data_IF_106517224980
#
_entry.id   IF_106517224980
#
_cell.length_a   1.000
_cell.length_b   1.000
_cell.length_c   1.000
_cell.angle_alpha   90.00
_cell.angle_beta   90.00
_cell.angle_gamma   90.00
#
_symmetry.space_group_name_H-M   'P 1'
#
loop_
_entity.id
_entity.type
_entity.pdbx_description
1 polymer ?
#
# COMPACT_ATOMS: atom_id res chain seq x y z
N UNK A 1 18.73 7.94 30.89
CA UNK A 1 19.49 7.17 28.92
C UNK A 1 18.59 8.36 27.95
N UNK A 2 19.88 9.06 27.38
CA UNK A 2 19.00 10.15 26.52
C UNK A 2 18.19 9.50 25.28
N UNK A 3 17.56 10.13 25.19
CA UNK A 3 16.01 9.08 24.05
C UNK A 3 16.90 9.87 23.05
N UNK A 4 16.89 9.28 21.95
CA UNK A 4 17.49 9.29 20.66
C UNK A 4 17.04 10.79 19.57
N UNK A 5 15.67 11.04 20.26
CA UNK A 5 14.77 12.43 19.82
C UNK A 5 15.24 13.25 20.90
N UNK A 6 15.37 14.62 20.49
CA UNK A 6 15.53 16.04 21.35
C UNK A 6 13.95 16.45 21.12
N UNK A 7 13.28 16.29 21.81
CA UNK A 7 11.83 16.52 22.19
C UNK A 7 11.81 18.51 22.10
N UNK A 8 12.96 18.65 22.48
CA UNK A 8 13.08 20.87 22.60
C UNK A 8 13.32 21.01 20.95
N UNK A 9 12.69 21.66 20.57
CA UNK A 9 13.16 22.17 19.08
C UNK A 9 13.99 23.33 19.11
N UNK A 10 15.29 23.53 19.17
CA UNK A 10 16.07 24.51 18.60
C UNK A 10 15.22 25.78 17.96
N UNK A 11 16.14 26.62 18.31
CA UNK A 11 15.92 27.94 17.78
C UNK A 11 16.17 28.10 16.10
N UNK A 12 16.66 27.53 15.40
CA UNK A 12 16.92 26.63 14.24
C UNK A 12 15.71 26.05 13.42
N UNK A 13 15.39 25.07 14.39
CA UNK A 13 13.83 24.19 13.90
C UNK A 13 12.93 25.03 14.33
N UNK A 14 12.47 26.49 14.63
CA UNK A 14 11.48 27.00 14.91
C UNK A 14 11.28 28.00 13.40
N UNK A 15 13.17 28.71 13.48
CA UNK A 15 12.99 29.20 12.29
C UNK A 15 12.78 28.40 11.05
N UNK A 16 13.35 27.47 10.88
CA UNK A 16 13.07 26.70 9.68
C UNK A 16 11.50 26.08 9.32
N UNK A 17 10.89 26.01 10.94
CA UNK A 17 9.16 26.00 10.51
C UNK A 17 8.36 27.37 10.58
N UNK A 18 9.25 28.07 10.28
CA UNK A 18 8.66 29.59 9.68
C UNK A 18 9.09 30.02 8.31
N UNK A 19 9.75 29.02 7.67
CA UNK A 19 10.10 29.62 6.29
C UNK A 19 9.13 29.15 5.11
N UNK A 20 8.35 29.56 4.55
CA UNK A 20 8.00 29.33 3.90
C UNK A 20 8.45 27.81 2.82
N UNK A 21 7.61 26.70 2.90
CA UNK A 21 8.36 25.51 2.40
C UNK A 21 8.04 25.48 1.31
N UNK A 22 9.09 24.27 0.23
CA UNK A 22 8.69 23.97 -0.92
C UNK A 22 7.64 23.32 -1.48
N UNK A 23 6.65 23.17 -2.38
CA UNK A 23 5.42 21.98 -2.81
C UNK A 23 5.41 20.61 -1.84
N UNK A 24 7.07 20.51 -1.54
CA UNK A 24 7.06 18.88 -0.59
C UNK A 24 6.50 19.34 0.69
N UNK A 25 7.65 20.18 1.02
CA UNK A 25 7.08 20.62 2.44
C UNK A 25 5.56 20.69 2.84
N UNK A 26 4.97 21.39 2.38
CA UNK A 26 3.15 21.65 2.24
C UNK A 26 2.77 20.69 1.98
N UNK A 27 2.87 19.48 1.04
CA UNK A 27 2.48 18.20 0.94
C UNK A 27 2.44 17.50 2.35
N UNK A 28 3.86 17.59 2.79
CA UNK A 28 4.30 16.64 3.91
C UNK A 28 3.18 17.21 5.16
N UNK A 29 2.97 18.24 5.21
CA UNK A 29 2.30 19.09 6.39
C UNK A 29 0.50 18.53 6.54
N UNK A 30 0.43 18.58 4.90
CA UNK A 30 -1.25 18.12 4.82
C UNK A 30 -0.96 16.30 5.13
N UNK A 31 -0.18 15.79 4.63
CA UNK A 31 -0.33 14.36 5.29
C UNK A 31 -0.17 14.25 6.09
N UNK A 32 0.70 14.54 7.48
CA UNK A 32 1.01 15.15 8.87
C UNK A 32 -0.18 15.10 9.33
N UNK A 33 -1.25 16.62 9.43
CA UNK A 33 -2.34 16.83 9.57
C UNK A 33 -3.66 15.49 9.43
N UNK A 34 -3.40 14.68 8.02
CA UNK A 34 -4.63 13.70 7.57
C UNK A 34 -4.05 12.91 8.53
N UNK A 35 -3.15 12.26 8.53
CA UNK A 35 -2.75 10.81 9.06
C UNK A 35 -3.18 10.46 10.48
N UNK A 36 -3.88 9.49 10.87
CA UNK A 36 -4.17 9.51 12.16
C UNK A 36 -2.99 8.68 12.59
N UNK A 37 -1.95 9.97 13.59
CA UNK A 37 -0.66 8.59 13.53
C UNK A 37 -0.73 8.43 14.82
N UNK A 38 -1.44 8.41 15.62
CA UNK A 38 -1.58 8.01 17.23
C UNK A 38 -2.49 6.41 17.43
N UNK A 39 -3.82 6.42 16.05
CA UNK A 39 -4.52 5.28 15.55
C UNK A 39 -3.70 4.32 14.93
N UNK A 40 -2.63 4.57 13.80
CA UNK A 40 -1.60 3.82 13.31
C UNK A 40 -1.09 3.21 13.90
N UNK A 41 -0.25 3.87 14.88
CA UNK A 41 1.45 3.44 15.35
C UNK A 41 0.45 2.63 16.59
N UNK A 42 -0.59 2.66 17.42
CA UNK A 42 -0.59 1.76 18.41
C UNK A 42 0.14 0.64 18.73
N UNK A 43 -0.69 -0.16 17.45
CA UNK A 43 -0.47 -1.97 17.54
C UNK A 43 1.37 -1.69 17.48
N UNK A 44 1.83 -0.95 16.32
CA UNK A 44 3.46 -0.86 16.72
C UNK A 44 4.21 -0.93 17.95
N UNK A 45 3.59 0.65 18.28
CA UNK A 45 4.47 0.43 20.05
C UNK A 45 4.17 -0.25 21.26
N UNK A 46 3.06 -1.21 20.77
CA UNK A 46 2.55 -2.34 21.57
C UNK A 46 3.63 -3.40 21.92
N UNK A 47 4.60 -3.53 20.91
CA UNK A 47 5.62 -4.56 20.33
C UNK A 47 6.60 -4.16 21.53
N UNK A 48 7.30 -5.49 22.19
CA UNK A 48 7.88 -5.75 23.54
C UNK A 48 9.19 -4.41 23.11
N UNK A 49 9.92 -4.23 21.95
CA UNK A 49 11.26 -3.77 21.28
C UNK A 49 10.45 -2.23 21.75
N UNK A 50 9.67 -1.91 21.94
CA UNK A 50 8.87 -0.59 22.02
C UNK A 50 8.39 -0.56 23.21
N UNK A 51 7.60 -0.87 23.86
CA UNK A 51 7.29 -0.60 25.37
C UNK A 51 8.31 -0.63 26.23
N UNK A 52 9.59 -1.63 25.78
CA UNK A 52 11.20 -1.47 27.17
C UNK A 52 11.87 -0.12 26.54
N UNK A 53 11.79 0.27 25.50
CA UNK A 53 12.34 1.84 25.18
C UNK A 53 12.02 3.06 25.81
N UNK A 54 10.29 2.75 26.08
CA UNK A 54 9.55 3.54 26.77
C UNK A 54 9.87 3.30 28.72
N UNK A 55 10.03 2.17 29.14
CA UNK A 55 9.59 2.38 30.59
C UNK A 55 11.14 1.89 31.18
N UNK A 56 12.32 2.24 30.57
CA UNK A 56 13.53 1.74 30.88
C UNK A 56 14.01 1.27 31.97
N UNK A 57 13.17 -0.03 31.48
CA UNK A 57 12.98 -1.23 33.35
C UNK A 57 14.18 -1.89 32.69
N UNK A 58 14.26 -2.47 32.03
CA UNK A 58 16.17 -3.62 31.23
C UNK A 58 17.03 -2.58 31.09
N UNK A 59 18.17 -2.59 32.01
CA UNK A 59 19.22 -2.51 32.20
C UNK A 59 20.37 -3.47 30.91
N UNK A 60 19.87 -4.06 30.10
CA UNK A 60 20.31 -5.02 29.23
C UNK A 60 21.17 -3.50 28.03
N UNK A 61 22.35 -3.85 28.22
CA UNK A 61 23.08 -2.96 27.30
C UNK A 61 22.36 -2.90 26.06
N UNK A 62 22.64 -2.02 25.14
CA UNK A 62 22.19 -1.95 23.75
C UNK A 62 21.87 -0.71 23.36
N UNK A 63 21.83 -0.30 22.16
CA UNK A 63 21.39 0.92 21.62
C UNK A 63 19.30 1.05 21.30
N UNK A 64 19.02 2.29 22.42
CA UNK A 64 17.56 2.20 22.44
C UNK A 64 16.56 1.83 20.86
N UNK A 65 15.61 1.10 21.12
CA UNK A 65 14.76 1.58 19.34
C UNK A 65 15.00 2.79 19.05
N UNK A 66 14.80 3.16 17.37
CA UNK A 66 13.88 4.31 17.58
C UNK A 66 12.45 4.69 17.35
N UNK A 67 11.62 5.79 17.83
CA UNK A 67 10.17 5.73 18.10
C UNK A 67 9.61 4.75 17.17
N UNK A 68 8.26 3.92 17.27
CA UNK A 68 7.42 3.68 16.11
C UNK A 68 7.07 4.56 15.38
N UNK A 69 6.56 5.70 15.63
CA UNK A 69 6.12 6.51 14.95
C UNK A 69 6.65 6.88 13.67
N UNK A 70 8.38 7.63 14.67
CA UNK A 70 9.27 7.74 13.74
C UNK A 70 9.43 6.80 12.15
N UNK A 71 9.82 5.58 12.54
CA UNK A 71 9.92 4.58 11.66
C UNK A 71 8.99 4.44 11.17
N UNK A 72 7.39 4.64 11.29
CA UNK A 72 6.22 4.48 10.72
C UNK A 72 6.09 5.82 9.67
N UNK A 73 6.39 6.96 9.80
CA UNK A 73 6.65 8.00 9.10
C UNK A 73 7.69 7.80 8.08
N UNK A 74 8.56 7.19 8.91
CA UNK A 74 10.10 6.89 7.37
C UNK A 74 9.40 6.47 6.17
N UNK A 75 8.91 4.67 6.59
CA UNK A 75 8.41 3.62 5.50
C UNK A 75 7.30 4.38 4.89
N UNK A 76 6.53 5.20 5.38
CA UNK A 76 5.40 5.97 4.84
C UNK A 76 6.34 6.67 3.17
N UNK A 77 6.65 7.60 4.59
CA UNK A 77 7.64 8.77 3.20
C UNK A 77 8.53 8.25 2.00
N UNK A 78 9.54 6.97 2.51
CA UNK A 78 9.66 6.27 1.43
C UNK A 78 8.57 6.03 0.02
N UNK A 79 7.49 5.89 0.57
CA UNK A 79 6.39 5.10 -0.41
C UNK A 79 6.40 6.04 -1.31
N UNK A 80 5.46 7.70 -0.15
CA UNK A 80 5.42 8.81 -1.45
C UNK A 80 6.25 9.38 -1.90
N UNK A 81 7.44 9.09 -1.69
CA UNK A 81 8.75 9.79 -2.32
C UNK A 81 8.94 8.37 -3.82
N UNK A 82 8.95 7.18 -3.62
CA UNK A 82 9.31 6.35 -4.80
C UNK A 82 10.89 6.08 -4.34
N UNK A 83 10.77 6.66 -2.67
CA UNK A 83 12.45 5.91 -2.17
C UNK A 83 13.06 4.85 -1.60
N UNK A 84 13.73 4.59 -2.60
CA UNK A 84 14.95 3.05 -1.85
C UNK A 84 15.43 3.63 -0.28
N UNK A 85 15.99 2.64 0.51
CA UNK A 85 16.11 2.49 1.71
C UNK A 85 17.65 3.11 1.87
N UNK A 86 18.47 3.24 0.84
CA UNK A 86 19.66 3.96 0.68
C UNK A 86 19.27 5.36 0.50
N UNK A 87 18.18 5.54 -0.46
CA UNK A 87 17.57 7.15 -0.63
C UNK A 87 17.01 8.05 0.69
N UNK A 88 16.09 6.92 0.96
CA UNK A 88 15.96 7.31 2.39
C UNK A 88 16.56 7.84 3.28
N UNK A 89 17.70 6.96 3.72
CA UNK A 89 18.85 7.50 4.34
C UNK A 89 19.04 8.75 4.29
N UNK A 90 19.84 8.70 3.11
CA UNK A 90 20.32 10.09 2.33
C UNK A 90 19.25 10.82 2.50
N UNK A 91 18.16 11.10 2.16
CA UNK A 91 17.30 12.44 2.04
C UNK A 91 16.59 12.64 3.47
N UNK A 92 17.42 11.67 4.40
CA UNK A 92 16.50 12.47 6.05
C UNK A 92 17.86 12.86 6.64
N UNK A 93 19.21 13.03 5.78
CA UNK A 93 20.62 13.31 6.25
C UNK A 93 20.30 15.10 5.66
N UNK A 94 19.75 15.21 4.47
CA UNK A 94 19.90 16.25 3.71
C UNK A 94 18.67 16.76 3.55
N UNK A 95 17.45 16.75 3.40
CA UNK A 95 16.15 17.24 3.47
C UNK A 95 15.61 17.68 4.73
N UNK A 96 15.93 18.83 5.07
CA UNK A 96 14.90 19.26 6.52
C UNK A 96 13.55 18.92 6.16
N UNK A 97 12.81 18.88 5.46
CA UNK A 97 11.26 19.09 5.52
C UNK A 97 11.01 17.67 5.71
N UNK A 98 11.72 16.52 5.48
CA UNK A 98 11.72 15.19 5.55
C UNK A 98 11.67 15.04 7.07
N UNK A 99 13.48 15.59 7.69
CA UNK A 99 13.47 15.41 9.00
C UNK A 99 12.34 16.08 10.09
N UNK A 100 11.60 16.67 9.94
CA UNK A 100 10.64 17.22 10.61
C UNK A 100 9.87 16.91 10.20
N UNK A 101 9.13 16.43 9.26
CA UNK A 101 7.52 14.94 8.95
C UNK A 101 8.49 14.24 10.12
N UNK A 102 9.17 13.52 9.83
CA UNK A 102 9.65 11.97 10.65
C UNK A 102 10.08 12.37 12.12
N UNK A 103 10.16 13.64 12.70
CA UNK A 103 10.21 14.55 14.16
C UNK A 103 11.51 14.17 14.42
N UNK A 104 12.60 14.19 13.84
CA UNK A 104 13.92 14.57 14.04
C UNK A 104 14.06 16.23 14.04
N UNK A 105 15.17 16.47 14.74
CA UNK A 105 15.16 17.75 14.78
C UNK A 105 17.10 17.98 14.35
N UNK A 106 17.71 19.01 13.56
CA UNK A 106 19.04 19.03 13.21
C UNK A 106 19.89 18.53 13.44
N UNK A 107 19.80 18.10 15.21
CA UNK A 107 20.68 17.21 15.50
C UNK A 107 21.00 15.94 16.15
N UNK A 108 19.44 15.33 15.72
CA UNK A 108 19.53 14.48 15.89
C UNK A 108 19.99 13.25 14.77
N UNK A 109 20.66 12.21 14.97
CA UNK A 109 20.67 10.92 14.07
C UNK A 109 20.08 10.69 13.28
N UNK A 110 19.73 10.15 12.07
CA UNK A 110 18.89 9.43 11.82
C UNK A 110 19.04 8.26 11.12
N UNK A 111 18.13 7.45 11.29
CA UNK A 111 18.06 5.70 11.23
C UNK A 111 18.54 5.70 9.52
N UNK A 112 19.43 4.04 9.71
CA UNK A 112 19.73 3.67 8.21
C UNK A 112 19.23 2.57 8.00
N UNK A 113 19.50 3.03 6.60
CA UNK A 113 19.04 1.64 5.70
C UNK A 113 18.57 0.30 6.40
N UNK A 114 19.65 -0.39 7.20
CA UNK A 114 19.10 -1.79 7.78
C UNK A 114 18.11 -1.08 8.94
N UNK A 115 18.31 -0.23 9.80
CA UNK A 115 16.87 -0.25 10.30
C UNK A 115 16.08 -0.18 9.60
N UNK A 116 15.60 0.71 8.79
CA UNK A 116 14.14 0.28 7.87
C UNK A 116 14.16 -0.94 7.48
N UNK A 117 15.22 -2.06 7.21
CA UNK A 117 14.78 -3.36 7.11
C UNK A 117 14.82 -4.11 8.20
N UNK A 118 14.94 -4.21 9.71
CA UNK A 118 14.22 -4.79 10.71
C UNK A 118 13.30 -4.22 11.22
N UNK A 119 12.51 -2.75 10.63
CA UNK A 119 11.27 -2.27 11.39
C UNK A 119 10.55 -3.43 10.23
N UNK A 120 10.39 -3.33 9.13
CA UNK A 120 9.58 -4.02 8.23
C UNK A 120 9.15 -5.64 8.77
N UNK A 121 10.76 -6.28 9.10
CA UNK A 121 10.97 -7.51 9.10
C UNK A 121 10.14 -7.86 11.13
N UNK A 122 10.07 -6.60 11.65
CA UNK A 122 8.97 -6.93 12.32
C UNK A 122 8.20 -6.60 12.66
N UNK A 123 7.33 -5.89 11.80
CA UNK A 123 5.88 -5.52 11.29
C UNK A 123 5.44 -7.22 10.24
N UNK A 124 6.67 -7.59 9.57
CA UNK A 124 6.03 -9.31 9.10
C UNK A 124 5.83 -10.31 10.09
N UNK A 125 6.40 -9.68 10.89
CA UNK A 125 6.87 -10.79 12.42
C UNK A 125 5.92 -11.01 13.01
N UNK A 126 5.43 -9.41 13.28
CA UNK A 126 4.22 -9.68 14.21
C UNK A 126 2.76 -9.48 13.17
N UNK A 127 2.72 -9.60 11.80
CA UNK A 127 1.52 -9.70 11.17
C UNK A 127 0.60 -8.39 11.06
N UNK A 128 1.79 -7.28 11.59
CA UNK A 128 0.86 -5.93 11.64
C UNK A 128 0.55 -5.11 10.16
N UNK A 129 0.84 -5.96 9.23
CA UNK A 129 0.85 -5.28 7.69
C UNK A 129 -0.55 -4.71 7.36
N UNK A 130 -1.47 -5.98 7.97
CA UNK A 130 -3.13 -6.46 8.00
C UNK A 130 -3.88 -5.33 8.92
N UNK A 131 -3.22 -5.50 10.19
CA UNK A 131 -3.83 -4.35 11.21
C UNK A 131 -3.37 -3.20 10.78
N UNK A 132 -2.67 -2.53 10.40
CA UNK A 132 -2.41 -1.17 9.66
C UNK A 132 -3.36 -0.71 8.44
N UNK A 133 -3.07 -1.76 7.67
CA UNK A 133 -4.07 -1.28 6.71
C UNK A 133 -6.04 -1.40 7.13
N UNK A 134 -6.07 -2.33 7.50
CA UNK A 134 -7.50 -2.18 8.34
C UNK A 134 -7.95 -0.84 9.52
N UNK A 135 -6.61 -0.33 10.25
CA UNK A 135 -6.86 0.90 10.55
C UNK A 135 -7.14 1.80 9.79
N UNK A 136 -6.11 1.90 9.09
CA UNK A 136 -6.44 3.18 7.34
C UNK A 136 -7.87 3.10 7.36
N UNK A 137 -8.19 2.18 6.72
CA UNK A 137 -9.66 1.63 6.10
C UNK A 137 -10.90 2.58 6.59
N UNK A 138 -10.41 1.82 8.26
CA UNK A 138 -11.54 2.19 8.81
C UNK A 138 -11.71 3.19 9.54
N UNK A 139 -10.43 4.36 9.64
CA UNK A 139 -10.44 5.37 9.76
C UNK A 139 -11.10 6.58 8.67
N UNK A 140 -10.80 6.26 7.48
CA UNK A 140 -11.04 6.64 5.88
C UNK A 140 -12.53 6.20 6.08
N UNK A 141 -13.05 5.61 6.74
CA UNK A 141 -14.93 5.45 6.55
C UNK A 141 -15.34 6.14 7.57
N UNK A 142 -14.44 6.07 8.99
CA UNK A 142 -14.90 6.84 9.94
C UNK A 142 -15.73 8.30 9.68
N UNK A 143 -14.26 8.55 8.45
CA UNK A 143 -14.24 10.08 8.04
C UNK A 143 -15.36 10.42 7.02
N UNK A 144 -16.12 9.67 6.35
CA UNK A 144 -17.25 9.19 5.45
C UNK A 144 -16.25 9.67 3.79
N UNK A 145 -15.42 8.81 3.89
CA UNK A 145 -14.79 9.24 2.66
C UNK A 145 -14.65 7.47 1.74
N UNK A 146 -15.11 6.76 2.51
CA UNK A 146 -15.28 5.51 1.40
C UNK A 146 -16.98 5.75 1.03
N UNK A 147 -17.07 5.14 0.20
CA UNK A 147 -18.68 5.18 -1.07
C UNK A 147 -18.82 3.52 -1.13
N UNK A 148 -19.59 2.96 -0.13
CA UNK A 148 -20.05 1.58 0.14
C UNK A 148 -21.03 1.12 -0.89
N UNK A 149 -21.35 1.55 -2.05
CA UNK A 149 -22.14 1.58 -3.22
C UNK A 149 -21.96 0.20 -3.92
N UNK A 150 -20.58 0.37 -3.82
CA UNK A 150 -19.63 -0.85 -4.94
C UNK A 150 -18.37 -1.51 -4.61
N UNK A 151 -18.16 -2.47 -5.19
CA UNK A 151 -16.83 -3.50 -5.44
C UNK A 151 -15.84 -3.38 -6.48
N UNK A 152 -15.23 -2.20 -6.77
CA UNK A 152 -14.54 -2.61 -8.29
C UNK A 152 -12.77 -3.41 -7.80
N UNK A 153 -12.70 -5.06 -8.62
CA UNK A 153 -12.35 -5.50 -8.44
C UNK A 153 -11.25 -5.84 -9.61
N UNK A 154 -9.60 -5.57 -8.93
CA UNK A 154 -8.85 -5.78 -10.70
C UNK A 154 -7.75 -6.50 -9.08
N UNK A 155 -6.27 -6.94 -10.39
CA UNK A 155 -5.09 -7.24 -9.96
C UNK A 155 -4.25 -6.82 -10.83
N UNK A 156 -3.08 -6.93 -10.27
CA UNK A 156 -1.85 -6.59 -11.03
C UNK A 156 -0.67 -7.19 -11.18
N UNK A 157 -0.01 -7.37 -11.66
CA UNK A 157 1.29 -8.17 -11.62
C UNK A 157 2.53 -7.60 -11.47
N UNK A 158 3.05 -7.91 -10.27
CA UNK A 158 4.24 -7.25 -9.73
C UNK A 158 5.69 -7.84 -10.31
N UNK A 159 5.87 -7.72 -11.56
CA UNK A 159 7.38 -8.38 -11.48
C UNK A 159 8.58 -8.72 -10.54
N UNK A 160 9.27 -9.92 -10.94
CA UNK A 160 9.89 -10.55 -10.18
C UNK A 160 11.55 -10.61 -10.91
N UNK A 161 12.59 -10.40 -10.77
CA UNK A 161 13.99 -11.01 -11.43
C UNK A 161 13.79 -12.25 -11.98
N UNK A 162 13.53 -12.69 -13.00
CA UNK A 162 13.91 -14.39 -13.26
C UNK A 162 15.19 -14.90 -12.69
N UNK A 163 16.24 -14.35 -12.14
CA UNK A 163 17.01 -14.74 -11.87
C UNK A 163 18.16 -15.57 -12.85
N UNK A 164 19.16 -15.96 -12.75
CA UNK A 164 19.72 -16.89 -13.00
C UNK A 164 20.68 -17.72 -12.63
N UNK A 165 20.63 -19.06 -13.31
CA UNK A 165 21.42 -20.33 -12.72
C UNK A 165 22.93 -19.96 -12.83
N UNK A 166 23.13 -19.99 -11.63
CA UNK A 166 25.02 -19.86 -11.28
C UNK A 166 25.81 -21.46 -11.41
N UNK A 167 27.08 -21.21 -11.81
CA UNK A 167 27.74 -22.32 -12.46
C UNK A 167 27.73 -23.45 -11.62
N UNK A 168 27.54 -23.52 -9.88
CA UNK A 168 27.44 -24.38 -9.49
C UNK A 168 25.83 -25.32 -9.32
N UNK A 169 25.27 -25.06 -10.55
CA UNK A 169 24.10 -25.14 -10.10
C UNK A 169 22.63 -23.79 -9.34
N UNK A 170 22.76 -23.37 -8.17
CA UNK A 170 21.87 -23.24 -7.88
C UNK A 170 21.31 -21.74 -7.95
N UNK A 171 20.05 -21.50 -7.87
CA UNK A 171 19.28 -20.41 -8.88
C UNK A 171 18.92 -19.25 -8.25
N UNK A 172 19.39 -18.24 -8.59
CA UNK A 172 19.12 -17.01 -7.70
C UNK A 172 17.30 -16.50 -7.79
N UNK A 173 16.69 -17.47 -8.41
CA UNK A 173 15.34 -16.94 -8.37
C UNK A 173 14.30 -16.99 -7.42
N UNK A 174 13.15 -16.33 -7.17
CA UNK A 174 12.59 -16.02 -5.50
C UNK A 174 11.76 -17.68 -5.99
N UNK A 175 11.95 -18.69 -5.10
CA UNK A 175 11.02 -20.09 -4.98
C UNK A 175 9.62 -19.69 -4.96
N UNK A 176 9.37 -18.40 -4.03
CA UNK A 176 8.15 -18.71 -4.27
C UNK A 176 7.25 -17.11 -5.18
N UNK A 177 7.92 -16.99 -6.67
CA UNK A 177 6.98 -16.29 -7.24
C UNK A 177 7.16 -17.50 -8.66
N UNK A 178 5.74 -17.03 -9.06
CA UNK A 178 5.71 -17.94 -10.36
C UNK A 178 5.34 -17.52 -11.56
N UNK A 179 5.28 -18.42 -12.75
CA UNK A 179 5.31 -17.76 -14.17
C UNK A 179 3.19 -17.62 -14.49
N UNK A 180 3.08 -16.36 -14.89
CA UNK A 180 1.76 -16.36 -15.15
C UNK A 180 1.68 -15.72 -16.73
N UNK A 181 1.19 -15.50 -17.93
CA UNK A 181 1.22 -15.32 -19.21
C UNK A 181 -0.29 -14.11 -19.06
N UNK A 182 0.08 -13.35 -19.67
CA UNK A 182 -0.55 -12.13 -19.86
C UNK A 182 0.00 -11.46 -21.34
N UNK A 183 -1.29 -11.16 -22.64
CA UNK A 183 -0.95 -10.67 -23.37
C UNK A 183 0.21 -11.63 -24.46
N UNK A 184 -0.01 -12.39 -24.43
CA UNK A 184 1.08 -13.44 -24.80
C UNK A 184 2.58 -13.22 -24.62
N UNK A 185 2.95 -12.68 -23.15
CA UNK A 185 3.59 -12.44 -22.88
C UNK A 185 3.94 -12.92 -21.37
N UNK A 186 5.24 -13.73 -21.24
CA UNK A 186 5.37 -14.63 -20.02
C UNK A 186 6.06 -13.62 -18.78
N UNK A 187 5.46 -13.71 -17.78
CA UNK A 187 5.84 -13.14 -16.75
C UNK A 187 5.93 -13.62 -15.73
N UNK A 188 7.29 -13.34 -14.80
CA UNK A 188 7.53 -13.79 -13.40
C UNK A 188 7.69 -12.91 -12.43
N UNK A 189 6.56 -13.25 -11.25
CA UNK A 189 6.72 -12.18 -9.97
C UNK A 189 5.31 -13.24 -8.95
N UNK A 190 5.13 -11.64 -8.67
CA UNK A 190 3.72 -12.00 -7.74
C UNK A 190 2.77 -11.36 -8.46
N UNK A 191 1.51 -11.14 -8.02
CA UNK A 191 0.20 -11.00 -7.70
C UNK A 191 -0.64 -9.79 -6.97
N UNK A 192 -0.85 -8.54 -7.37
CA UNK A 192 -1.50 -7.97 -5.90
C UNK A 192 -3.28 -8.02 -6.54
N UNK A 193 -3.97 -7.89 -5.96
CA UNK A 193 -5.30 -8.11 -5.89
C UNK A 193 -5.94 -6.86 -4.93
N UNK A 194 -6.68 -5.97 -5.90
CA UNK A 194 -7.32 -5.04 -4.94
C UNK A 194 -8.66 -4.94 -4.70
N UNK A 195 -9.73 -4.88 -4.06
CA UNK A 195 -10.79 -3.96 -4.15
C UNK A 195 -11.06 -2.59 -3.97
N UNK A 196 -11.48 -1.74 -4.54
CA UNK A 196 -11.75 -0.27 -4.84
C UNK A 196 -12.92 -0.38 -5.09
N UNK A 197 -13.43 0.91 -3.72
CA UNK A 197 -14.74 1.43 -3.82
C UNK A 197 -14.56 2.70 -4.89
N UNK A 198 -15.98 3.48 -5.29
CA UNK A 198 -16.07 4.45 -5.97
C UNK A 198 -15.63 5.90 -5.77
N UNK A 199 -14.81 5.88 -4.74
CA UNK A 199 -13.80 6.86 -4.31
C UNK A 199 -12.31 7.04 -4.74
N UNK A 200 -12.07 5.69 -5.37
CA UNK A 200 -10.71 5.36 -5.59
C UNK A 200 -10.01 4.61 -4.79
N UNK A 201 -10.44 4.64 -3.13
CA UNK A 201 -9.70 4.08 -1.68
C UNK A 201 -9.45 2.75 -1.85
N UNK A 202 -8.99 1.70 -1.65
CA UNK A 202 -8.29 0.50 -1.86
C UNK A 202 -8.85 0.02 -0.20
N UNK A 203 -10.43 -0.95 -0.41
CA UNK A 203 -10.56 -1.42 0.95
C UNK A 203 -10.41 -2.50 1.05
N UNK A 204 -9.65 -3.70 0.25
CA UNK A 204 -9.06 -4.70 0.81
C UNK A 204 -8.69 -4.85 -0.22
N UNK A 205 -7.21 -6.22 0.13
CA UNK A 205 -6.28 -7.00 -0.75
C UNK A 205 -6.18 -8.27 -0.38
N UNK A 206 -5.45 -8.85 -1.34
CA UNK A 206 -4.66 -10.04 -1.46
C UNK A 206 -3.29 -9.76 -2.03
N UNK A 207 -2.62 -10.83 -2.03
CA UNK A 207 -1.19 -10.77 -2.45
C UNK A 207 -0.73 -11.99 -2.52
N UNK A 208 -0.89 -12.84 -4.22
CA UNK A 208 -0.50 -14.35 -4.22
C UNK A 208 0.57 -14.04 -4.80
N UNK A 209 1.21 -15.82 -5.32
CA UNK A 209 2.25 -15.89 -6.56
C UNK A 209 1.73 -15.10 -7.59
N UNK A 210 2.56 -15.32 -9.06
CA UNK A 210 1.69 -14.97 -10.11
C UNK A 210 0.76 -15.73 -10.62
N UNK A 211 0.57 -17.04 -10.32
CA UNK A 211 0.23 -18.63 -11.18
C UNK A 211 -1.40 -18.63 -10.62
N UNK A 212 -2.17 -18.32 -9.64
CA UNK A 212 -3.17 -17.78 -9.69
C UNK A 212 -4.18 -17.26 -10.47
N UNK A 213 -5.43 -18.51 -10.70
CA UNK A 213 -6.34 -17.16 -11.77
C UNK A 213 -7.14 -16.20 -10.95
N UNK A 214 -6.93 -14.98 -11.31
CA UNK A 214 -7.08 -13.69 -10.94
C UNK A 214 -8.89 -14.05 -10.28
N UNK A 215 -9.55 -14.73 -10.93
CA UNK A 215 -11.04 -14.99 -10.32
C UNK A 215 -10.94 -15.88 -9.62
N UNK A 216 -10.25 -16.34 -8.57
CA UNK A 216 -10.16 -17.22 -7.45
C UNK A 216 -10.10 -15.94 -6.16
N UNK A 217 -9.95 -15.01 -6.34
CA UNK A 217 -9.90 -13.79 -5.23
C UNK A 217 -11.34 -13.02 -5.07
N UNK A 218 -11.93 -13.07 -6.05
CA UNK A 218 -12.89 -12.16 -6.23
C UNK A 218 -14.18 -12.10 -5.40
N UNK A 219 -14.53 -13.15 -5.11
CA UNK A 219 -15.35 -13.60 -3.41
C UNK A 219 -15.08 -13.50 -2.41
N UNK A 220 -13.69 -13.67 -1.95
CA UNK A 220 -13.14 -12.79 -0.67
C UNK A 220 -13.12 -11.44 -0.66
N UNK A 221 -12.51 -11.00 -1.69
CA UNK A 221 -12.31 -9.22 -2.11
C UNK A 221 -13.98 -8.59 -2.20
N UNK A 222 -14.79 -9.33 -2.20
CA UNK A 222 -16.38 -8.23 -2.37
C UNK A 222 -16.65 -8.59 -0.97
N UNK A 223 -17.43 -6.94 -0.48
CA UNK A 223 -17.24 -6.73 0.27
C UNK A 223 -19.36 -7.27 0.31
N UNK A 224 -19.45 -7.61 1.68
CA UNK A 224 -20.83 -8.03 2.01
C UNK A 224 -21.90 -7.20 1.82
N UNK A 225 -21.31 -5.71 1.97
CA UNK A 225 -22.48 -4.93 2.09
C UNK A 225 -22.28 -4.62 0.72
N UNK A 226 -21.56 -4.64 -0.30
CA UNK A 226 -21.36 -3.91 -1.56
C UNK A 226 -23.17 -4.02 -2.64
N UNK A 227 -23.59 -2.99 -3.35
CA UNK A 227 -24.45 -3.40 -4.08
C UNK A 227 -24.43 -3.50 -5.38
N UNK A 228 -23.24 -3.39 -5.85
CA UNK A 228 -22.87 -3.84 -7.27
C UNK A 228 -21.06 -3.88 -6.96
N UNK A 229 -20.74 -5.30 -8.16
CA UNK A 229 -19.59 -5.88 -8.29
C UNK A 229 -19.40 -5.20 -9.21
N UNK A 230 -17.98 -4.89 -9.80
CA UNK A 230 -17.48 -4.64 -11.09
C UNK A 230 -16.29 -4.81 -10.90
N UNK A 231 -15.89 -5.77 -12.05
CA UNK A 231 -14.89 -6.23 -12.38
C UNK A 231 -14.66 -6.37 -13.91
N UNK A 232 -13.33 -7.62 -14.44
CA UNK A 232 -12.75 -7.24 -15.95
C UNK A 232 -13.78 -8.52 -16.03
N UNK A 233 -14.04 -9.21 -17.41
CA UNK A 233 -14.42 -10.44 -18.50
C UNK A 233 -13.63 -11.74 -17.96
N UNK A 234 -12.40 -11.86 -17.35
CA UNK A 234 -11.64 -12.29 -16.79
C UNK A 234 -12.32 -13.36 -15.33
N UNK A 235 -13.41 -12.50 -14.64
CA UNK A 235 -13.92 -12.43 -13.41
C UNK A 235 -15.13 -12.88 -13.88
N UNK A 236 -15.74 -13.32 -14.96
CA UNK A 236 -17.35 -13.52 -14.82
C UNK A 236 -17.70 -15.05 -14.98
N UNK A 237 -18.12 -15.85 -14.41
CA UNK A 237 -18.86 -17.15 -14.34
C UNK A 237 -20.36 -17.28 -13.92
N UNK A 238 -21.08 -17.96 -14.58
CA UNK A 238 -22.50 -18.24 -14.21
C UNK A 238 -22.98 -18.65 -13.05
N UNK A 239 -21.67 -19.36 -12.47
CA UNK A 239 -22.24 -19.44 -10.69
C UNK A 239 -22.16 -17.98 -10.33
N UNK A 240 -21.22 -17.50 -9.87
CA UNK A 240 -20.89 -15.87 -9.83
C UNK A 240 -22.16 -15.28 -9.95
N UNK A 241 -22.77 -15.08 -11.04
CA UNK A 241 -23.69 -14.48 -11.70
C UNK A 241 -25.15 -14.72 -11.08
N UNK A 242 -25.17 -16.09 -10.89
CA UNK A 242 -26.54 -16.45 -10.11
C UNK A 242 -25.93 -16.32 -8.54
N UNK A 243 -25.04 -16.45 -7.44
CA UNK A 243 -24.53 -16.17 -6.61
C UNK A 243 -25.42 -14.63 -6.00
N UNK A 244 -24.68 -13.45 -6.93
CA UNK A 244 -24.97 -11.93 -7.06
C UNK A 244 -26.02 -11.72 -7.26
N UNK A 245 -26.68 -12.48 -7.98
CA UNK A 245 -27.96 -11.96 -8.33
C UNK A 245 -29.25 -12.55 -7.18
N UNK A 246 -28.61 -13.79 -6.43
CA UNK A 246 -29.39 -14.11 -5.25
C UNK A 246 -29.23 -13.05 -3.86
N UNK A 247 -28.07 -12.73 -3.99
CA UNK A 247 -27.73 -11.58 -2.98
C UNK A 247 -28.04 -10.14 -2.93
N UNK A 248 -29.39 -9.87 -4.32
CA UNK A 248 -29.49 -8.77 -4.58
C UNK A 248 -28.47 -7.89 -5.04
N UNK A 249 -26.88 -8.34 -5.58
CA UNK A 249 -25.89 -7.84 -5.92
C UNK A 249 -26.27 -6.89 -7.23
N UNK A 250 -25.71 -6.13 -8.24
CA UNK A 250 -25.69 -6.01 -9.66
C UNK A 250 -24.09 -6.49 -9.73
N UNK A 251 -24.40 -7.05 -10.77
CA UNK A 251 -23.33 -7.95 -11.54
C UNK A 251 -23.02 -6.90 -12.80
N UNK A 252 -21.78 -6.06 -12.25
CA UNK A 252 -21.29 -5.50 -13.75
C UNK A 252 -19.90 -5.91 -13.78
N UNK A 253 -19.66 -7.12 -14.01
CA UNK A 253 -18.62 -7.87 -14.73
C UNK A 253 -18.71 -7.91 -16.05
N UNK A 254 -17.79 -7.14 -16.77
CA UNK A 254 -17.82 -7.59 -18.33
C UNK A 254 -17.95 -8.63 -19.13
N UNK A 255 -18.63 -8.88 -19.87
CA UNK A 255 -19.00 -9.72 -20.88
C UNK A 255 -18.20 -10.29 -21.77
N UNK A 256 -17.76 -11.57 -21.81
CA UNK A 256 -16.69 -12.11 -22.60
C UNK A 256 -17.69 -12.70 -24.12
N UNK A 257 -16.63 -12.73 -25.06
CA UNK A 257 -17.19 -13.80 -26.12
C UNK A 257 -17.50 -14.73 -26.03
N UNK A 258 -18.53 -15.67 -26.78
CA UNK A 258 -18.71 -17.43 -26.39
C UNK A 258 -17.73 -17.52 -27.18
N UNK A 259 -17.59 -18.83 -27.51
CA UNK A 259 -16.46 -19.57 -28.41
C UNK A 259 -17.67 -19.73 -29.39
N UNK A 260 -16.59 -19.57 -30.89
CA UNK A 260 -17.56 -19.23 -31.68
C UNK A 260 -17.97 -17.99 -32.62
N UNK A 261 -18.40 -17.00 -31.72
CA UNK A 261 -19.04 -15.68 -31.47
C UNK A 261 -17.47 -14.94 -32.20
N UNK A 262 -17.65 -14.38 -33.04
CA UNK A 262 -16.65 -13.26 -34.17
C UNK A 262 -16.43 -11.95 -33.13
N UNK A 263 -17.75 -11.91 -32.77
CA UNK A 263 -18.08 -10.05 -31.72
C UNK A 263 -18.91 -9.92 -31.12
N UNK A 264 -19.21 -9.39 -29.71
CA UNK A 264 -20.39 -9.16 -28.79
C UNK A 264 -21.87 -8.57 -29.81
N UNK A 265 -22.51 -8.83 -28.82
CA UNK A 265 -23.56 -8.16 -29.34
C UNK A 265 -23.51 -6.52 -29.87
N UNK A 266 -23.64 -5.70 -29.82
CA UNK A 266 -24.28 -3.94 -29.55
C UNK A 266 -24.39 -3.30 -28.67
N UNK A 267 -25.40 -4.42 -27.80
CA UNK A 267 -25.64 -4.04 -26.70
C UNK A 267 -25.02 -4.59 -25.75
N UNK A 268 -24.72 -5.77 -25.64
CA UNK A 268 -23.47 -6.35 -25.02
C UNK A 268 -22.10 -5.06 -24.62
N UNK A 269 -21.56 -5.03 -26.11
CA UNK A 269 -20.51 -3.86 -26.03
C UNK A 269 -20.96 -2.53 -25.50
N UNK A 270 -22.37 -1.94 -25.99
CA UNK A 270 -22.52 -1.17 -24.95
C UNK A 270 -22.62 -0.84 -23.13
N UNK A 271 -22.61 -1.91 -22.80
CA UNK A 271 -22.38 -2.42 -21.27
C UNK A 271 -21.41 -2.16 -21.03
N UNK A 272 -20.50 -3.60 -21.92
CA UNK A 272 -19.20 -3.09 -21.20
C UNK A 272 -18.23 -1.91 -21.70
N UNK A 273 -18.83 -0.80 -22.25
CA UNK A 273 -18.15 0.78 -22.09
C UNK A 273 -18.30 1.14 -21.38
N UNK A 274 -19.79 1.02 -20.66
CA UNK A 274 -20.79 1.52 -19.64
C UNK A 274 -19.75 0.94 -17.83
N UNK A 275 -19.02 -0.09 -18.03
CA UNK A 275 -18.81 -0.90 -16.77
C UNK A 275 -17.42 -0.81 -17.06
N UNK A 276 -16.53 -0.49 -18.19
CA UNK A 276 -15.09 -0.23 -18.17
C UNK A 276 -14.94 1.34 -17.89
N UNK A 277 -15.82 2.51 -18.04
CA UNK A 277 -15.63 3.44 -17.72
C UNK A 277 -15.59 3.64 -15.87
N UNK A 278 -16.38 2.86 -15.54
CA UNK A 278 -16.88 2.51 -13.93
C UNK A 278 -15.46 2.09 -13.21
N UNK A 279 -15.01 1.03 -13.93
CA UNK A 279 -13.74 -0.11 -13.36
C UNK A 279 -12.54 0.96 -14.16
N UNK A 280 -12.32 2.01 -14.70
CA UNK A 280 -11.52 3.09 -14.65
C UNK A 280 -10.89 3.31 -13.20
N UNK A 281 -12.00 3.56 -12.65
CA UNK A 281 -11.41 4.34 -10.78
C UNK A 281 -10.37 3.32 -10.38
N UNK A 282 -10.56 1.72 -10.72
CA UNK A 282 -10.11 0.87 -9.66
C UNK A 282 -8.26 0.24 -10.15
N UNK A 283 -7.98 1.30 -11.64
CA UNK A 283 -6.59 1.38 -12.00
C UNK A 283 -5.85 2.71 -11.32
N UNK A 284 -6.48 3.85 -10.39
CA UNK A 284 -5.70 4.73 -9.74
C UNK A 284 -4.92 4.36 -8.62
N UNK A 285 -5.26 3.27 -8.01
CA UNK A 285 -3.96 2.92 -7.20
C UNK A 285 -2.81 2.03 -8.25
N UNK A 286 -2.88 1.27 -8.77
CA UNK A 286 -1.59 0.64 -9.68
C UNK A 286 -1.15 1.99 -10.35
N UNK A 287 -1.81 2.56 -11.10
CA UNK A 287 -1.09 3.76 -11.25
C UNK A 287 -0.20 4.39 -10.91
N UNK A 288 -0.98 4.80 -9.91
CA UNK A 288 0.15 6.13 -8.22
C UNK A 288 0.96 5.00 -8.09
N UNK A 289 0.91 4.00 -7.90
CA UNK A 289 2.04 3.12 -7.43
C UNK A 289 3.32 2.43 -8.68
N UNK A 290 2.70 2.46 -9.67
CA UNK A 290 3.73 2.70 -10.66
C UNK A 290 4.72 3.73 -10.99
N UNK A 291 3.74 5.00 -10.97
CA UNK A 291 4.51 6.21 -10.77
C UNK A 291 5.53 6.98 -10.01
N UNK A 292 5.38 5.84 -8.71
CA UNK A 292 6.06 5.57 -7.67
C UNK A 292 7.40 5.20 -7.60
N UNK A 293 7.47 3.92 -9.15
CA UNK A 293 8.43 3.34 -8.65
C UNK A 293 8.50 1.85 -8.72
N UNK A 294 6.84 1.66 -7.88
CA UNK A 294 6.38 0.20 -7.84
C UNK A 294 6.11 -0.76 -8.72
N UNK A 295 6.82 -0.92 -10.06
CA UNK A 295 6.53 -1.84 -10.92
C UNK A 295 6.98 -3.61 -10.66
N UNK A 296 8.33 -3.63 -10.07
CA UNK A 296 9.29 -4.25 -9.66
C UNK A 296 8.39 -4.40 -8.27
N UNK A 297 8.95 -6.19 -7.73
CA UNK A 297 9.00 -6.21 -6.01
C UNK A 297 10.32 -5.75 -5.94
N UNK A 298 11.05 -5.67 -4.55
CA UNK A 298 12.11 -5.73 -4.23
C UNK A 298 13.17 -6.32 -3.74
N UNK A 299 12.27 -7.43 -3.13
CA UNK A 299 12.44 -8.33 -1.89
C UNK A 299 11.92 -10.00 -2.79
N UNK A 300 12.98 -11.07 -1.92
CA UNK A 300 12.83 -12.02 -2.05
C UNK A 300 11.87 -12.79 -1.37
N UNK A 301 11.06 -13.87 -1.87
CA UNK A 301 9.96 -13.77 -0.95
C UNK A 301 8.19 -13.45 -0.44
N UNK A 302 7.45 -14.00 -0.66
CA UNK A 302 5.71 -13.58 -0.87
C UNK A 302 6.02 -12.69 0.23
N UNK A 303 6.17 -13.09 1.48
CA UNK A 303 5.69 -12.46 2.99
C UNK A 303 6.27 -10.90 3.22
N UNK A 304 7.50 -10.37 2.32
CA UNK A 304 8.21 -9.51 2.32
C UNK A 304 7.85 -8.49 1.23
N UNK A 305 7.52 -8.99 0.25
CA UNK A 305 6.54 -7.94 -0.70
C UNK A 305 5.58 -7.64 -0.41
N UNK A 306 4.52 -8.81 0.01
CA UNK A 306 3.27 -8.46 0.86
C UNK A 306 3.16 -7.25 2.02
N UNK A 307 4.20 -7.18 2.86
CA UNK A 307 4.32 -6.31 3.45
C UNK A 307 4.44 -4.99 2.80
N UNK A 308 5.02 -5.06 1.65
CA UNK A 308 5.62 -3.82 1.11
C UNK A 308 4.59 -3.76 -0.04
N UNK A 309 3.79 -4.24 -0.43
CA UNK A 309 2.70 -3.96 -1.09
C UNK A 309 1.92 -3.29 -0.42
N UNK A 310 1.18 -3.65 0.72
CA UNK A 310 0.20 -3.41 1.53
C UNK A 310 0.77 -1.65 2.13
N UNK A 311 2.14 -1.81 2.45
CA UNK A 311 2.44 0.01 2.93
C UNK A 311 2.35 0.75 1.42
N UNK A 312 2.50 0.09 0.46
CA UNK A 312 1.96 1.16 -1.10
C UNK A 312 0.88 1.76 -0.87
N UNK A 313 -0.51 0.59 -0.49
CA UNK A 313 -1.69 0.44 -0.40
C UNK A 313 -2.33 1.92 0.52
N UNK A 314 -1.68 1.72 1.92
CA UNK A 314 -1.77 2.43 2.93
C UNK A 314 -1.14 4.22 2.38
N UNK A 315 0.07 4.36 2.13
CA UNK A 315 0.32 5.68 1.67
C UNK A 315 -0.77 6.09 0.40
N UNK A 316 -0.96 4.96 -0.57
CA UNK A 316 -1.56 5.29 -1.23
C UNK A 316 -3.38 6.22 -1.09
N UNK A 317 -4.13 5.34 0.24
CA UNK A 317 -5.34 5.68 0.77
C UNK A 317 -5.08 6.84 1.83
N UNK A 318 -4.05 7.28 2.19
CA UNK A 318 -3.74 8.29 2.91
C UNK A 318 -3.60 9.60 2.03
N UNK A 319 -3.04 9.65 0.89
CA UNK A 319 -2.37 10.11 -0.37
C UNK A 319 -3.63 10.62 -1.29
N UNK A 320 -4.86 9.72 -1.55
CA UNK A 320 -5.91 9.60 -2.46
C UNK A 320 -6.97 10.78 -0.96
N UNK A 321 -7.00 10.35 0.48
CA UNK A 321 -8.09 11.26 0.60
C UNK A 321 -7.73 12.63 1.03
N UNK A 322 -6.30 13.09 0.52
CA UNK A 322 -6.24 14.42 0.50
C UNK A 322 -7.02 15.33 -0.53
N UNK A 323 -7.15 14.35 -1.57
CA UNK A 323 -8.09 14.93 -2.81
C UNK A 323 -9.62 15.42 -2.99
N UNK A 324 -9.87 14.38 -1.94
CA UNK A 324 -11.35 13.93 -1.58
C UNK A 324 -11.87 14.74 -0.71
N UNK A 325 -11.45 15.30 0.42
CA UNK A 325 -11.05 16.23 1.52
C UNK A 325 -10.57 17.65 0.98
N UNK A 326 -10.85 18.54 0.25
CA UNK A 326 -10.20 19.34 -0.23
C UNK A 326 -10.62 20.66 1.28
N UNK A 327 -11.25 20.92 2.07
CA UNK A 327 -11.49 21.45 3.33
C UNK A 327 -10.47 21.69 4.03
N UNK A 328 -9.82 20.82 3.82
CA UNK A 328 -8.50 20.78 4.69
C UNK A 328 -7.16 20.97 4.38
N UNK A 329 -7.20 21.95 3.25
CA UNK A 329 -6.07 22.47 2.56
C UNK A 329 -5.83 23.69 2.46
N UNK A 330 -6.59 24.04 4.60
CA UNK A 330 -6.51 25.63 4.28
C UNK A 330 -5.49 25.97 5.57
#
# INVERSE_FOLDING_TARGET
>A
MAERINRNPGLVDAWTASLGGPRTAALLDRLDKAVAWDWLVKPIAALPEYRRAATHADNKGGRPAWPALTMLKCVLLAKWFGLSDPQLEECLQDRLSFRRFVGLSLTDATPDQTTFVRFRARLREAGLERTLFERTTAELDRRGLLVKDGSLIDATIIEQSRGSTRDDGTSTRDPEASFTQKHGQTRHGYKGHINADRSAIVVDYRFSDAAPHDSNFIDELTARETRMVVADSAYRSAEREADLERRGVTCAIAFKRQRGQKDLPPMLKRLNRMIARVRAVVEHPFAWMRAMGYRRVRYRGRRRNEVDFVLNLIAYNWKRSLSLNPTQAG
#
